data_IF_987910729792
#
_entry.id   IF_987910729792
#
_cell.length_a   1.000
_cell.length_b   1.000
_cell.length_c   1.000
_cell.angle_alpha   90.00
_cell.angle_beta   90.00
_cell.angle_gamma   90.00
#
_symmetry.space_group_name_H-M   'P 1'
#
loop_
_entity.id
_entity.type
_entity.pdbx_description
1 polymer ?
#
# COMPACT_ATOMS: atom_id res chain seq x y z
N UNK A 1 9.39 7.25 -24.24
CA UNK A 1 7.82 7.27 -24.08
C UNK A 1 7.89 8.31 -22.35
N UNK A 2 7.40 9.43 -22.63
CA UNK A 2 6.88 10.44 -21.83
C UNK A 2 6.40 9.75 -20.14
N UNK A 3 6.99 10.14 -19.17
CA UNK A 3 6.21 9.13 -17.82
C UNK A 3 5.90 10.14 -17.52
N UNK A 4 5.12 10.03 -15.84
CA UNK A 4 4.96 10.88 -14.99
C UNK A 4 5.65 10.79 -13.60
N UNK A 5 6.19 11.55 -13.07
CA UNK A 5 7.46 11.53 -12.00
C UNK A 5 7.30 10.63 -11.32
N UNK A 6 5.91 10.27 -10.70
CA UNK A 6 5.82 9.01 -9.59
C UNK A 6 5.42 7.55 -10.50
N UNK A 7 5.56 7.45 -11.75
CA UNK A 7 5.16 6.24 -12.37
C UNK A 7 7.25 5.83 -12.48
N UNK A 8 7.62 6.83 -11.95
CA UNK A 8 9.56 5.85 -11.91
C UNK A 8 10.03 5.48 -10.50
N UNK A 9 9.35 5.30 -9.43
CA UNK A 9 9.24 5.23 -8.12
C UNK A 9 8.76 3.84 -8.50
N UNK A 10 9.94 3.00 -8.09
CA UNK A 10 9.88 1.45 -7.40
C UNK A 10 8.37 1.05 -6.64
N UNK A 11 8.31 2.19 -5.74
CA UNK A 11 7.44 2.06 -4.16
C UNK A 11 5.94 2.04 -5.16
N UNK A 12 5.89 2.75 -6.40
CA UNK A 12 4.56 3.50 -6.86
C UNK A 12 3.76 1.36 -7.83
N UNK A 13 5.30 1.26 -8.58
CA UNK A 13 5.46 0.08 -9.28
C UNK A 13 5.02 -1.12 -8.58
N UNK A 14 5.48 -0.79 -7.26
CA UNK A 14 5.26 -2.05 -6.31
C UNK A 14 3.82 -2.24 -6.34
N UNK A 15 3.35 -1.18 -5.74
CA UNK A 15 1.79 -0.84 -5.65
C UNK A 15 1.25 -1.09 -6.48
N UNK A 16 1.19 -0.90 -7.36
CA UNK A 16 0.58 -1.29 -8.58
C UNK A 16 0.43 -3.26 -8.69
N UNK A 17 1.57 -3.61 -8.34
CA UNK A 17 1.54 -5.04 -8.22
C UNK A 17 0.90 -5.58 -7.52
N UNK A 18 0.92 -4.98 -6.05
CA UNK A 18 0.22 -5.55 -5.13
C UNK A 18 -1.26 -5.30 -5.44
N UNK A 19 -2.12 -4.21 -5.70
CA UNK A 19 -3.12 -3.57 -6.49
C UNK A 19 -3.64 -5.11 -7.38
N UNK A 20 -3.04 -5.68 -8.43
CA UNK A 20 -3.21 -6.44 -9.08
C UNK A 20 -3.31 -8.06 -8.46
N UNK A 21 -2.53 -8.23 -7.47
CA UNK A 21 -2.50 -9.30 -6.78
C UNK A 21 -3.71 -9.80 -5.80
N UNK A 22 -3.70 -8.28 -5.28
CA UNK A 22 -5.17 -7.72 -4.56
C UNK A 22 -6.34 -8.26 -4.97
N UNK A 23 -6.70 -7.70 -5.96
CA UNK A 23 -7.76 -7.71 -7.11
C UNK A 23 -7.76 -9.36 -7.67
N UNK A 24 -6.92 -9.91 -7.48
CA UNK A 24 -7.09 -11.42 -8.36
C UNK A 24 -7.75 -12.37 -6.58
N UNK A 25 -6.95 -12.03 -5.61
CA UNK A 25 -7.22 -12.51 -4.38
C UNK A 25 -9.31 -12.51 -3.85
N UNK A 26 -9.12 -11.24 -4.30
CA UNK A 26 -10.77 -10.62 -4.04
C UNK A 26 -11.77 -11.03 -4.80
N UNK A 27 -11.42 -11.53 -5.92
CA UNK A 27 -12.63 -12.67 -6.59
C UNK A 27 -12.68 -13.79 -5.57
N UNK A 28 -12.04 -14.17 -4.71
CA UNK A 28 -12.24 -15.72 -4.27
C UNK A 28 -13.02 -15.17 -2.96
N UNK A 29 -12.80 -14.17 -2.37
CA UNK A 29 -13.68 -13.58 -1.66
C UNK A 29 -14.84 -12.74 -1.21
N UNK A 30 -15.46 -13.64 -0.62
CA UNK A 30 -17.41 -12.94 -0.33
C UNK A 30 -17.38 -11.37 0.03
N UNK A 31 -17.99 -10.77 -0.95
CA UNK A 31 -17.92 -9.40 -1.26
C UNK A 31 -19.05 -9.09 0.15
N UNK A 32 -19.86 -9.76 0.57
CA UNK A 32 -20.59 -9.36 1.82
C UNK A 32 -19.71 -9.69 3.24
N UNK A 33 -18.48 -10.00 3.23
CA UNK A 33 -17.98 -9.59 4.38
C UNK A 33 -16.88 -7.90 3.98
N UNK A 34 -17.02 -7.25 5.17
CA UNK A 34 -16.81 -6.14 5.01
C UNK A 34 -15.47 -5.40 4.92
N UNK A 35 -14.50 -6.67 5.64
CA UNK A 35 -12.76 -6.71 5.12
C UNK A 35 -12.51 -7.21 3.18
N UNK A 36 -13.50 -7.61 2.62
CA UNK A 36 -13.17 -7.23 1.05
C UNK A 36 -13.30 -5.81 1.05
N UNK A 37 -14.43 -5.06 1.57
CA UNK A 37 -14.26 -3.78 1.20
C UNK A 37 -13.20 -2.99 1.19
N UNK A 38 -12.76 -3.36 2.52
CA UNK A 38 -12.01 -2.82 3.15
C UNK A 38 -10.47 -3.03 2.43
N UNK A 39 -9.69 -3.82 2.00
CA UNK A 39 -8.98 -4.58 1.50
C UNK A 39 -9.10 -3.71 0.14
N UNK A 40 -10.11 -3.23 -1.08
CA UNK A 40 -9.96 -3.03 -1.74
C UNK A 40 -9.63 -1.36 -1.84
N UNK A 41 -10.21 -0.69 -0.65
CA UNK A 41 -10.27 0.30 -0.69
C UNK A 41 -8.88 1.12 -0.12
N UNK A 42 -8.71 0.11 0.78
CA UNK A 42 -7.11 0.30 1.77
C UNK A 42 -6.06 0.32 -0.07
N UNK A 43 -5.98 -0.45 -0.71
CA UNK A 43 -5.34 -0.91 -1.34
C UNK A 43 -5.10 -0.43 -2.57
N UNK A 44 -6.17 0.63 -2.88
CA UNK A 44 -6.28 1.54 -4.17
C UNK A 44 -5.70 2.83 -3.34
N UNK A 45 -5.88 3.14 -2.49
CA UNK A 45 -5.69 4.40 -1.31
C UNK A 45 -3.63 4.32 -1.35
N UNK A 46 -2.92 3.65 -1.23
CA UNK A 46 -1.78 3.42 -1.55
C UNK A 46 -0.94 4.14 -2.83
N UNK A 47 -1.11 3.53 -4.34
CA UNK A 47 -0.65 4.04 -4.95
C UNK A 47 -1.29 5.44 -5.45
N UNK A 48 -2.18 6.03 -4.98
CA UNK A 48 -2.55 7.00 -5.11
C UNK A 48 -2.42 8.25 -4.00
N UNK A 49 -2.10 7.76 -2.68
CA UNK A 49 -1.31 8.20 -2.06
C UNK A 49 0.18 8.60 -2.39
N UNK A 50 0.92 7.63 -3.06
CA UNK A 50 2.07 7.91 -3.43
C UNK A 50 2.28 8.86 -4.43
N UNK A 51 1.22 8.44 -5.39
CA UNK A 51 1.45 9.83 -7.08
C UNK A 51 1.15 11.00 -6.43
N UNK A 52 0.14 11.37 -5.57
CA UNK A 52 -0.09 12.51 -4.87
C UNK A 52 0.94 13.30 -4.38
N UNK A 53 1.29 12.17 -2.71
CA UNK A 53 2.13 12.73 -2.39
C UNK A 53 3.70 13.32 -3.25
N UNK A 54 4.30 12.60 -4.35
CA UNK A 54 5.54 12.67 -5.00
C UNK A 54 4.82 13.91 -6.16
N UNK A 55 3.91 14.54 -6.29
CA UNK A 55 3.32 16.29 -6.77
C UNK A 55 3.53 17.53 -5.20
N UNK A 56 3.37 16.99 -4.27
CA UNK A 56 3.56 18.19 -3.41
C UNK A 56 4.72 18.73 -3.28
N UNK A 57 4.66 20.23 -3.57
CA UNK A 57 5.78 21.55 -3.31
C UNK A 57 6.62 21.18 -1.78
N UNK A 58 5.58 21.16 -0.82
CA UNK A 58 6.72 21.31 0.58
C UNK A 58 6.97 19.60 1.08
N UNK A 59 7.71 19.82 2.08
CA UNK A 59 8.83 18.23 1.89
C UNK A 59 7.46 18.04 3.44
N UNK A 60 7.21 18.76 3.92
CA UNK A 60 5.75 18.51 4.92
C UNK A 60 4.20 17.55 4.34
N UNK A 61 3.93 18.51 3.01
CA UNK A 61 2.87 17.77 2.80
C UNK A 61 3.53 16.48 1.90
N UNK A 62 4.56 16.26 1.47
CA UNK A 62 4.31 14.90 0.62
C UNK A 62 4.93 13.75 1.60
N UNK A 63 5.53 13.99 2.95
CA UNK A 63 5.93 13.37 3.85
C UNK A 63 4.30 12.84 4.46
N UNK A 64 3.61 14.07 4.27
CA UNK A 64 1.78 13.62 4.81
C UNK A 64 1.48 12.52 4.21
N UNK A 65 1.27 12.66 2.76
CA UNK A 65 0.97 11.65 1.99
C UNK A 65 1.34 9.90 1.73
N UNK A 66 2.90 9.65 1.83
CA UNK A 66 3.80 8.90 1.92
C UNK A 66 3.19 8.16 3.58
N UNK A 67 3.08 9.33 4.38
CA UNK A 67 2.43 8.18 5.54
C UNK A 67 1.22 7.86 5.72
N UNK A 68 0.17 8.48 4.86
CA UNK A 68 -1.22 7.76 4.09
C UNK A 68 -1.08 6.63 3.73
N UNK A 69 -0.21 6.61 3.02
CA UNK A 69 0.31 5.46 1.86
C UNK A 69 0.42 4.37 3.15
N UNK A 70 1.39 4.70 3.65
CA UNK A 70 1.73 3.49 4.58
C UNK A 70 0.94 3.25 5.79
N UNK A 71 0.31 3.99 6.13
CA UNK A 71 -1.12 3.28 7.12
C UNK A 71 -1.43 2.47 6.16
N UNK A 72 -2.31 2.85 4.59
CA UNK A 72 -3.14 2.24 4.01
C UNK A 72 -2.59 0.36 4.02
N UNK A 73 -1.58 0.47 3.71
CA UNK A 73 -0.48 -0.67 3.48
C UNK A 73 -0.35 -1.41 4.41
N UNK A 74 -0.11 -0.96 6.05
CA UNK A 74 -0.41 -1.79 7.35
C UNK A 74 -2.05 -2.18 7.16
N UNK A 75 -2.94 -1.29 6.89
CA UNK A 75 -4.47 -1.85 7.12
C UNK A 75 -4.38 -3.32 5.82
N UNK A 76 -4.26 -2.93 4.89
CA UNK A 76 -3.88 -4.32 3.96
C UNK A 76 -3.41 -5.78 5.02
N UNK A 77 -2.01 -5.25 5.29
CA UNK A 77 -1.61 -6.51 5.88
C UNK A 77 -2.51 -6.97 7.16
N UNK A 78 -2.96 -5.67 7.92
CA UNK A 78 -4.48 -6.22 9.01
C UNK A 78 -5.65 -6.98 8.07
N UNK A 79 -6.11 -6.67 7.06
CA UNK A 79 -7.07 -6.80 5.95
C UNK A 79 -7.00 -8.66 5.86
N UNK A 80 -5.56 -8.95 5.59
CA UNK A 80 -5.41 -10.48 5.42
C UNK A 80 -5.37 -10.93 6.64
N UNK A 81 -4.97 -10.63 7.78
CA UNK A 81 -5.22 -11.03 8.77
C UNK A 81 -6.10 -12.00 9.42
N UNK A 82 -7.53 -10.75 9.45
CA UNK A 82 -8.87 -11.04 9.45
C UNK A 82 -9.04 -11.97 8.21
N UNK A 83 -8.80 -11.71 7.28
CA UNK A 83 -9.49 -13.16 5.86
C UNK A 83 -8.69 -14.55 6.46
N UNK A 84 -7.56 -14.70 7.52
CA UNK A 84 -6.59 -15.83 7.27
C UNK A 84 -7.38 -16.35 8.98
N UNK A 85 -7.90 -15.21 9.91
CA UNK A 85 -8.82 -15.99 11.22
C UNK A 85 -9.81 -15.98 10.46
N UNK A 86 -10.43 -15.76 9.79
CA UNK A 86 -11.87 -16.12 9.39
C UNK A 86 -11.81 -17.39 8.21
N UNK A 87 -11.09 -17.85 8.17
CA UNK A 87 -10.36 -18.78 7.44
C UNK A 87 -11.37 -18.56 5.88
N UNK A 88 -11.08 -17.86 5.63
CA UNK A 88 -11.39 -16.96 3.88
C UNK A 88 -9.93 -17.30 3.01
N UNK A 89 -8.86 -17.48 3.79
CA UNK A 89 -7.24 -17.43 3.11
C UNK A 89 -6.55 -18.05 3.75
N UNK A 90 -5.53 -18.45 3.07
CA UNK A 90 -4.81 -19.17 3.85
C UNK A 90 -3.48 -18.49 4.29
N UNK A 91 -3.04 -18.84 5.17
CA UNK A 91 -1.47 -18.50 5.74
C UNK A 91 -0.59 -18.17 4.87
N UNK A 92 -0.34 -19.02 3.70
CA UNK A 92 0.73 -19.21 3.06
C UNK A 92 0.45 -17.94 1.95
N UNK A 93 -0.67 -17.47 1.87
CA UNK A 93 -1.51 -17.00 0.84
C UNK A 93 -1.19 -15.06 1.05
N UNK A 94 -1.85 -15.25 2.69
CA UNK A 94 -1.54 -14.05 2.86
C UNK A 94 0.00 -13.09 3.60
N UNK A 95 0.84 -14.65 3.75
CA UNK A 95 2.05 -14.20 3.85
C UNK A 95 2.54 -13.71 2.14
N UNK A 96 3.00 -14.29 1.52
CA UNK A 96 2.85 -13.80 -0.09
C UNK A 96 2.80 -12.29 -0.05
N UNK A 97 1.59 -11.64 -0.09
CA UNK A 97 0.81 -10.76 0.12
C UNK A 97 1.55 -9.82 1.04
N UNK A 98 2.23 -9.70 2.51
CA UNK A 98 2.43 -9.18 3.54
C UNK A 98 3.55 -8.79 3.01
N UNK A 99 4.34 -9.66 2.40
CA UNK A 99 5.96 -9.55 1.97
C UNK A 99 6.11 -8.26 0.79
N UNK A 100 4.87 -8.18 0.21
CA UNK A 100 5.02 -7.38 -0.91
C UNK A 100 4.98 -5.79 0.07
N UNK A 101 3.84 -6.32 0.86
CA UNK A 101 3.53 -4.45 1.78
C UNK A 101 4.83 -4.30 2.47
N UNK A 102 5.47 -5.35 3.22
CA UNK A 102 6.83 -4.83 3.63
C UNK A 102 7.33 -4.51 2.94
N UNK A 103 8.00 -4.94 1.66
CA UNK A 103 8.86 -3.95 1.05
C UNK A 103 8.04 -2.40 0.14
N UNK A 104 6.99 -2.13 0.33
CA UNK A 104 5.97 -1.11 0.31
C UNK A 104 6.45 -0.09 1.23
N UNK A 105 6.27 -0.41 2.76
CA UNK A 105 6.16 0.35 3.71
C UNK A 105 8.02 0.64 3.72
N UNK A 106 8.43 -0.23 3.65
CA UNK A 106 9.97 0.13 3.78
C UNK A 106 10.78 0.84 2.77
N UNK A 107 10.43 1.00 1.39
CA UNK A 107 10.83 2.42 0.66
C UNK A 107 9.76 3.52 0.73
N UNK A 108 8.37 3.43 1.08
CA UNK A 108 7.51 4.88 2.08
C UNK A 108 8.61 5.66 3.07
N UNK A 109 9.18 4.61 3.97
CA UNK A 109 9.71 5.04 4.95
C UNK A 109 10.92 5.55 4.37
N UNK A 110 11.83 4.72 3.63
CA UNK A 110 12.92 5.35 3.36
C UNK A 110 13.01 7.13 2.61
N UNK A 111 11.87 6.83 1.40
CA UNK A 111 10.82 8.53 0.88
C UNK A 111 10.72 9.60 2.03
N UNK A 112 10.36 9.02 2.84
CA UNK A 112 9.60 10.13 4.06
C UNK A 112 11.47 10.47 5.09
N UNK A 113 12.16 10.10 5.02
CA UNK A 113 13.29 9.86 5.76
C UNK A 113 14.27 10.96 4.61
N UNK A 114 14.26 10.44 3.47
CA UNK A 114 14.98 11.35 2.85
C UNK A 114 14.30 12.88 2.20
N UNK A 115 12.62 12.79 2.82
CA UNK A 115 11.89 14.42 1.96
C UNK A 115 11.85 15.10 3.98
N UNK A 116 12.25 14.60 4.87
CA UNK A 116 11.91 15.20 6.16
C UNK A 116 13.21 15.80 6.62
N UNK A 117 13.13 16.83 7.27
CA UNK A 117 14.33 17.64 8.05
C UNK A 117 14.58 17.28 9.53
N UNK A 118 13.71 16.69 9.84
CA UNK A 118 13.18 16.10 11.77
C UNK A 118 13.03 15.05 12.01
N UNK A 119 11.76 13.86 11.04
CA UNK A 119 11.85 13.08 11.52
C UNK A 119 12.85 11.82 11.49
N UNK A 120 12.60 11.19 12.84
CA UNK A 120 13.44 9.94 12.84
C UNK A 120 12.36 8.72 12.90
N UNK A 121 11.98 8.04 11.28
CA UNK A 121 10.74 7.80 11.19
C UNK A 121 11.25 6.05 11.64
#
# INVERSE_FOLDING_TARGET
MRQFDHEKLSVYQTAIKFVAWSSDLLKDVPRTLAVHNQLDRATTSIPLNIAEGNGKHTPADRCRYFDNARGSALECAACLDVLVARRQLAVSVADEGKSVLVEIVSMLVGLIRANSETRQV
#
